data_IF_985342627011
#
_entry.id   IF_985342627011
#
_cell.length_a   1.000
_cell.length_b   1.000
_cell.length_c   1.000
_cell.angle_alpha   90.00
_cell.angle_beta   90.00
_cell.angle_gamma   90.00
#
_symmetry.space_group_name_H-M   'P 1'
#
loop_
_entity.id
_entity.type
_entity.pdbx_description
1 polymer ?
#
# COMPACT_ATOMS: atom_id res chain seq x y z
N UNK A 1 20.66 -17.17 2.57
CA UNK A 1 20.61 -15.53 2.34
C UNK A 1 19.20 -15.44 2.49
N UNK A 2 18.21 -16.08 1.60
CA UNK A 2 17.14 -15.96 1.74
C UNK A 2 15.92 -16.05 3.00
N UNK A 3 16.37 -17.25 3.94
CA UNK A 3 16.08 -17.06 4.73
C UNK A 3 16.27 -16.41 6.05
N UNK A 4 17.17 -15.91 6.13
CA UNK A 4 17.87 -14.66 6.91
C UNK A 4 17.22 -13.67 6.99
N UNK A 5 16.80 -13.16 4.91
CA UNK A 5 15.77 -11.69 4.72
C UNK A 5 14.54 -12.30 5.39
N UNK A 6 13.79 -13.76 5.15
CA UNK A 6 12.18 -13.74 5.52
C UNK A 6 11.96 -13.46 7.01
N UNK A 7 13.23 -14.27 7.50
CA UNK A 7 13.64 -13.95 9.52
C UNK A 7 13.67 -12.41 9.75
N UNK A 8 14.13 -11.68 9.45
CA UNK A 8 14.07 -10.62 9.48
C UNK A 8 12.84 -9.48 9.09
N UNK A 9 11.96 -10.30 7.61
CA UNK A 9 10.94 -9.26 7.36
C UNK A 9 9.61 -9.83 7.98
N UNK A 10 9.75 -10.81 8.62
CA UNK A 10 8.47 -11.26 9.67
C UNK A 10 8.69 -11.28 11.23
N UNK A 11 9.76 -9.90 11.31
CA UNK A 11 10.25 -9.61 12.99
C UNK A 11 9.01 -8.53 12.98
N UNK A 12 8.99 -8.14 14.08
CA UNK A 12 7.86 -6.85 14.71
C UNK A 12 8.78 -5.94 14.28
N UNK A 13 8.57 -4.82 13.79
CA UNK A 13 9.29 -3.22 13.92
C UNK A 13 9.42 -2.60 15.51
N UNK A 14 10.62 -2.41 15.48
CA UNK A 14 10.80 -1.96 16.95
C UNK A 14 11.09 -0.54 17.37
N UNK A 15 11.28 0.07 16.03
CA UNK A 15 11.93 1.71 15.42
C UNK A 15 10.93 2.41 15.00
N UNK A 16 9.82 2.87 14.55
CA UNK A 16 8.91 3.35 13.58
C UNK A 16 10.27 4.53 12.53
N UNK A 17 9.92 5.07 11.20
CA UNK A 17 10.78 5.43 10.28
C UNK A 17 9.90 6.90 10.94
N UNK A 18 9.62 7.40 11.78
CA UNK A 18 9.24 8.78 12.14
C UNK A 18 9.93 9.53 11.98
N UNK A 19 9.91 11.14 11.51
CA UNK A 19 10.85 12.15 11.01
C UNK A 19 11.47 12.82 12.20
N UNK A 20 12.51 13.03 11.96
CA UNK A 20 13.10 13.86 13.41
C UNK A 20 12.99 15.61 13.24
N UNK A 21 13.04 15.62 12.12
CA UNK A 21 12.40 17.37 11.95
C UNK A 21 11.00 17.89 12.31
N UNK A 22 11.21 18.68 13.51
CA UNK A 22 9.71 19.34 13.80
C UNK A 22 8.37 20.19 12.76
N UNK A 23 7.38 20.26 12.73
CA UNK A 23 6.33 20.95 12.21
C UNK A 23 6.10 22.34 12.78
N UNK A 24 6.32 23.15 12.08
CA UNK A 24 5.81 24.22 12.83
C UNK A 24 4.64 25.02 12.09
N UNK A 25 4.18 26.16 13.42
CA UNK A 25 2.92 26.77 12.86
C UNK A 25 1.45 25.50 12.34
N UNK A 26 1.65 24.66 12.79
CA UNK A 26 0.24 23.37 12.81
C UNK A 26 -1.38 24.19 13.30
N UNK A 27 -0.90 24.71 14.60
CA UNK A 27 -1.81 25.60 14.80
C UNK A 27 -2.34 26.73 14.16
N UNK A 28 -1.63 27.20 13.49
CA UNK A 28 -2.64 27.82 12.11
C UNK A 28 -3.70 27.81 11.18
N UNK A 29 -3.92 26.32 11.35
CA UNK A 29 -4.71 25.63 10.10
C UNK A 29 -5.52 24.50 11.14
N UNK A 30 -5.77 24.93 12.47
CA UNK A 30 -6.86 24.44 13.19
C UNK A 30 -8.38 24.73 12.97
N UNK A 31 -9.06 23.79 12.61
CA UNK A 31 -10.58 23.41 12.23
C UNK A 31 -10.34 23.63 10.61
N UNK A 32 -9.39 23.93 9.85
CA UNK A 32 -9.23 23.54 7.97
C UNK A 32 -9.47 21.67 7.88
N UNK A 33 -9.62 21.40 6.22
CA UNK A 33 -9.91 20.20 6.50
C UNK A 33 -9.35 19.80 5.58
N UNK A 34 -8.03 18.75 5.53
CA UNK A 34 -7.99 17.89 4.78
C UNK A 34 -8.67 16.57 3.91
N UNK A 35 -8.62 16.77 2.66
CA UNK A 35 -9.24 15.81 1.97
C UNK A 35 -8.61 14.51 1.58
N UNK A 36 -8.91 13.49 2.27
CA UNK A 36 -8.28 12.06 1.53
C UNK A 36 -9.43 11.48 0.46
N UNK A 37 -8.75 11.36 -0.83
CA UNK A 37 -9.15 10.74 -2.15
C UNK A 37 -8.68 9.52 -2.19
N UNK A 38 -9.39 8.31 -1.51
CA UNK A 38 -8.18 6.66 -2.36
C UNK A 38 -8.83 6.81 -3.45
N UNK A 39 -8.76 5.69 -3.95
CA UNK A 39 -8.97 5.08 -5.60
C UNK A 39 -10.06 4.66 -5.55
N UNK A 40 -10.54 3.71 -4.65
CA UNK A 40 -11.90 3.12 -4.44
C UNK A 40 -11.48 3.20 -2.50
N UNK A 41 -12.94 3.46 -1.96
CA UNK A 41 -13.24 3.86 -0.59
C UNK A 41 -13.01 2.45 0.36
N UNK A 42 -14.11 1.27 -0.42
CA UNK A 42 -13.92 0.09 -0.13
C UNK A 42 -12.90 -0.54 0.27
N UNK A 43 -11.54 -0.58 -0.50
CA UNK A 43 -10.72 -1.13 -0.05
C UNK A 43 -10.38 -1.51 1.60
N UNK A 44 -10.18 -2.37 2.43
CA UNK A 44 -9.55 -2.68 3.79
C UNK A 44 -8.37 -1.47 3.86
N UNK A 45 -8.03 -1.23 3.53
CA UNK A 45 -6.29 -0.95 3.43
C UNK A 45 -6.34 0.55 3.84
N UNK A 46 -7.33 1.09 3.03
CA UNK A 46 -7.59 2.58 2.79
C UNK A 46 -8.70 3.09 3.85
N UNK A 47 -9.62 1.99 3.84
CA UNK A 47 -10.88 2.08 5.12
C UNK A 47 -10.00 2.57 6.35
N UNK A 48 -8.94 1.42 7.15
CA UNK A 48 -7.71 1.63 8.08
C UNK A 48 -6.69 3.04 7.75
N UNK A 49 -6.47 3.56 6.82
CA UNK A 49 -5.50 4.80 6.13
C UNK A 49 -6.38 5.61 7.05
N UNK A 50 -7.77 6.02 6.19
CA UNK A 50 -8.50 7.10 6.20
C UNK A 50 -8.63 7.40 7.86
N UNK A 51 -9.32 6.01 8.52
CA UNK A 51 -9.33 6.15 10.04
C UNK A 51 -8.64 6.54 10.90
N UNK A 52 -7.43 6.22 10.53
CA UNK A 52 -6.04 6.96 11.28
C UNK A 52 -5.47 8.05 10.94
N UNK A 53 -5.87 8.58 9.99
CA UNK A 53 -5.86 10.08 9.38
C UNK A 53 -6.76 10.74 10.26
N UNK A 54 -8.02 10.42 10.64
CA UNK A 54 -8.90 11.09 11.02
C UNK A 54 -8.50 11.47 12.65
N UNK A 55 -8.15 10.19 13.11
CA UNK A 55 -7.45 10.67 14.25
C UNK A 55 -6.04 11.25 14.31
N UNK A 56 -5.00 11.20 13.72
CA UNK A 56 -4.06 11.98 13.63
C UNK A 56 -3.97 13.57 13.41
N UNK A 57 -4.94 13.86 12.33
CA UNK A 57 -5.06 15.26 11.77
C UNK A 57 -6.26 15.98 13.16
N UNK A 58 -7.05 15.33 13.42
CA UNK A 58 -7.27 15.83 14.55
C UNK A 58 -6.60 15.94 15.98
N UNK A 59 -5.80 14.97 16.09
CA UNK A 59 -4.77 15.97 17.29
C UNK A 59 -3.80 16.82 17.10
N UNK A 60 -3.65 17.43 15.42
CA UNK A 60 -3.57 18.15 14.88
C UNK A 60 -4.35 19.71 14.86
N UNK A 61 -5.44 19.17 15.67
CA UNK A 61 -6.50 20.15 15.37
C UNK A 61 -7.01 20.45 13.96
N UNK A 62 -6.99 19.38 12.87
CA UNK A 62 -7.28 19.70 11.59
C UNK A 62 -8.74 18.58 11.39
N UNK A 63 -9.56 18.49 10.29
CA UNK A 63 -10.22 17.81 10.21
C UNK A 63 -9.71 16.47 8.78
N UNK A 64 -10.59 15.52 8.74
CA UNK A 64 -10.70 14.91 7.54
C UNK A 64 -12.08 14.87 7.03
N UNK A 65 -12.21 14.86 5.79
CA UNK A 65 -13.03 14.45 4.53
C UNK A 65 -12.71 13.81 3.46
N UNK A 66 -13.36 12.55 3.72
CA UNK A 66 -13.02 11.60 2.74
C UNK A 66 -14.13 11.79 1.37
N UNK A 67 -13.09 11.42 0.56
CA UNK A 67 -13.91 11.80 -0.97
C UNK A 67 -13.98 10.24 -1.96
N UNK A 68 -14.48 9.32 -1.63
CA UNK A 68 -14.31 8.24 -2.66
C UNK A 68 -14.35 8.49 -4.34
N UNK A 69 -12.78 8.33 -4.58
CA UNK A 69 -12.79 8.34 -5.95
C UNK A 69 -13.24 7.02 -7.10
N UNK A 70 -13.43 6.52 -6.90
CA UNK A 70 -14.56 5.37 -6.90
C UNK A 70 -13.78 4.90 -8.25
N UNK A 71 -12.59 4.56 -8.58
CA UNK A 71 -12.32 4.25 -9.59
C UNK A 71 -12.26 4.73 -10.67
N UNK A 72 -12.58 5.95 -11.08
CA UNK A 72 -13.21 6.82 -12.21
C UNK A 72 -12.52 8.08 -12.08
N UNK A 73 -11.89 8.54 -13.00
CA UNK A 73 -11.26 9.86 -13.06
C UNK A 73 -12.38 11.20 -13.29
N UNK A 74 -13.46 10.93 -13.48
CA UNK A 74 -14.58 11.81 -13.38
C UNK A 74 -14.75 12.22 -11.75
N UNK A 75 -14.64 11.09 -11.01
CA UNK A 75 -15.16 11.26 -9.19
C UNK A 75 -14.13 11.62 -9.05
N UNK A 76 -12.83 11.47 -9.21
CA UNK A 76 -11.33 12.08 -8.59
C UNK A 76 -11.55 13.56 -8.64
N UNK A 77 -11.35 13.55 -10.07
CA UNK A 77 -11.53 14.93 -10.73
C UNK A 77 -12.42 15.68 -9.68
N UNK A 78 -13.93 15.63 -9.50
CA UNK A 78 -14.64 15.99 -8.98
C UNK A 78 -14.74 16.28 -7.35
N UNK A 79 -14.10 15.05 -6.62
CA UNK A 79 -12.71 15.45 -4.95
C UNK A 79 -12.46 16.37 -5.03
N UNK A 80 -11.75 16.17 -6.14
CA UNK A 80 -10.25 17.53 -5.99
C UNK A 80 -10.55 18.72 -5.73
N UNK A 81 -12.72 19.12 -6.96
CA UNK A 81 -12.66 20.25 -7.50
C UNK A 81 -13.49 20.98 -5.91
N UNK A 82 -14.33 19.55 -5.17
CA UNK A 82 -14.79 20.02 -3.71
C UNK A 82 -13.58 20.33 -2.70
N UNK A 83 -12.59 20.04 -2.90
CA UNK A 83 -11.18 20.11 -1.59
C UNK A 83 -11.57 21.45 -2.17
N UNK A 84 -11.05 21.92 -3.38
CA UNK A 84 -10.02 23.45 -3.69
C UNK A 84 -11.49 24.30 -3.51
N UNK A 85 -12.74 23.82 -3.76
CA UNK A 85 -13.79 24.98 -3.28
C UNK A 85 -14.38 25.22 -2.01
N UNK A 86 -13.73 23.98 -1.06
CA UNK A 86 -13.94 24.54 0.60
C UNK A 86 -12.57 24.75 0.91
N UNK A 87 -11.63 25.46 -0.02
CA UNK A 87 -10.30 25.88 0.73
C UNK A 87 -9.74 24.89 1.66
N UNK A 88 -9.64 23.75 0.63
CA UNK A 88 -8.39 22.65 1.89
C UNK A 88 -7.51 22.93 2.37
N UNK A 89 -7.26 22.23 3.49
CA UNK A 89 -5.41 22.87 3.85
C UNK A 89 -4.43 21.72 3.31
N UNK A 90 -5.42 20.30 2.78
CA UNK A 90 -4.31 19.81 1.17
C UNK A 90 -5.27 18.79 1.00
N UNK A 91 -4.67 18.22 0.07
CA UNK A 91 -5.21 16.73 -0.38
C UNK A 91 -4.07 15.73 -0.18
N UNK A 92 -4.60 14.99 0.48
CA UNK A 92 -4.01 13.51 0.33
C UNK A 92 -4.66 12.34 -0.57
N UNK A 93 -4.28 11.68 -1.92
CA UNK A 93 -4.74 10.83 -2.58
C UNK A 93 -3.93 9.53 -2.22
N UNK A 94 -4.44 8.39 -2.83
CA UNK A 94 -4.17 6.83 -2.38
C UNK A 94 -4.46 5.98 -3.93
N UNK A 95 -3.28 5.88 -3.92
CA UNK A 95 -3.47 4.62 -5.37
C UNK A 95 -4.07 5.44 -6.65
N UNK A 96 -4.14 6.46 -6.46
CA UNK A 96 -4.62 7.17 -7.79
C UNK A 96 -2.95 7.94 -8.25
N UNK A 97 -2.64 7.78 -9.81
CA UNK A 97 -2.04 7.86 -10.94
C UNK A 97 -2.13 9.53 -10.89
N UNK A 98 -0.99 10.15 -11.35
CA UNK A 98 -1.41 11.44 -11.88
C UNK A 98 -1.77 11.61 -12.68
N UNK A 99 -2.32 11.40 -13.94
CA UNK A 99 -2.52 11.11 -15.38
C UNK A 99 -4.15 10.70 -15.20
N UNK A 100 -4.25 10.37 -14.04
CA UNK A 100 -5.81 9.89 -14.19
C UNK A 100 -6.34 11.30 -13.59
N UNK A 101 -6.28 12.28 -12.84
CA UNK A 101 -7.14 13.65 -12.85
C UNK A 101 -6.13 14.74 -12.94
N UNK A 102 -5.40 14.98 -13.95
CA UNK A 102 -4.17 15.77 -13.70
C UNK A 102 -4.23 17.69 -13.79
N UNK A 103 -5.60 17.47 -14.84
CA UNK A 103 -5.84 18.87 -14.57
C UNK A 103 -6.62 19.44 -13.65
N UNK A 104 -7.51 18.57 -13.17
CA UNK A 104 -7.94 18.89 -11.60
C UNK A 104 -6.68 19.64 -10.30
N UNK A 105 -5.42 18.41 -10.46
CA UNK A 105 -4.38 18.41 -9.68
C UNK A 105 -3.68 19.85 -9.67
N UNK A 106 -3.53 19.99 -11.18
CA UNK A 106 -2.63 21.35 -11.64
C UNK A 106 -3.35 22.29 -10.97
N UNK A 107 -5.18 22.61 -11.25
CA UNK A 107 -5.79 23.49 -10.71
C UNK A 107 -6.02 23.87 -8.97
N UNK A 108 -5.14 22.68 -8.63
CA UNK A 108 -5.70 22.63 -7.12
C UNK A 108 -4.12 23.50 -6.84
N UNK A 109 -3.37 23.17 -7.79
CA UNK A 109 -1.70 23.96 -7.02
C UNK A 109 -2.08 24.91 -7.06
N UNK A 110 -2.42 25.39 -8.49
CA UNK A 110 -2.43 26.81 -9.18
C UNK A 110 -3.24 27.73 -8.08
N UNK A 111 -4.01 27.07 -6.79
CA UNK A 111 -4.62 27.69 -6.40
C UNK A 111 -4.47 27.60 -4.72
N UNK A 112 -3.08 26.65 -4.89
CA UNK A 112 -2.37 26.64 -3.40
C UNK A 112 -2.94 25.84 -2.55
N UNK A 113 -3.16 24.53 -3.22
CA UNK A 113 -3.51 23.51 -2.20
C UNK A 113 -2.42 22.34 -2.15
N UNK A 114 -2.12 22.32 -1.16
CA UNK A 114 -0.92 21.05 -1.47
C UNK A 114 -1.61 20.06 -1.72
N UNK A 115 -0.57 18.37 -2.25
CA UNK A 115 -1.34 17.13 -2.67
C UNK A 115 -0.17 16.34 -2.34
N UNK A 116 -0.60 15.44 -1.61
CA UNK A 116 -0.16 14.20 -1.25
C UNK A 116 -0.59 13.05 -2.59
N UNK A 117 0.59 12.27 -3.01
CA UNK A 117 -0.12 11.20 -3.90
C UNK A 117 0.74 10.27 -3.16
N UNK A 118 -0.18 9.53 -2.72
CA UNK A 118 0.47 8.39 -2.03
C UNK A 118 0.43 7.06 -2.76
N UNK A 119 0.95 5.77 -2.68
CA UNK A 119 0.80 4.79 -3.43
C UNK A 119 1.34 4.92 -4.66
N UNK A 120 1.62 5.67 -5.07
CA UNK A 120 2.32 6.13 -6.38
C UNK A 120 3.82 6.57 -5.89
N UNK A 121 4.64 6.06 -7.56
CA UNK A 121 5.98 6.11 -7.54
C UNK A 121 6.19 7.53 -8.14
N UNK A 122 6.97 8.47 -8.19
CA UNK A 122 7.32 9.64 -8.33
C UNK A 122 7.91 9.50 -10.42
N UNK A 123 7.10 10.77 -11.54
CA UNK A 123 7.83 10.21 -12.13
C UNK A 123 9.21 10.49 -12.50
N UNK A 124 9.97 9.81 -13.68
CA UNK A 124 11.73 10.44 -12.94
C UNK A 124 11.67 11.82 -13.69
N UNK A 125 12.95 12.11 -12.52
CA UNK A 125 12.92 13.79 -12.44
C UNK A 125 11.87 14.56 -11.72
N UNK A 126 10.96 13.93 -11.46
CA UNK A 126 10.02 14.59 -10.25
C UNK A 126 10.71 15.23 -8.51
N UNK A 127 10.88 16.12 -8.27
CA UNK A 127 11.21 16.10 -6.83
C UNK A 127 9.80 16.66 -6.16
N UNK A 128 9.66 16.02 -4.83
CA UNK A 128 9.18 16.41 -3.76
C UNK A 128 8.72 18.06 -3.75
N UNK A 129 7.76 18.70 -3.25
CA UNK A 129 7.66 20.10 -3.33
C UNK A 129 6.62 20.55 -2.09
N UNK A 130 6.48 21.65 -1.08
CA UNK A 130 5.60 22.16 -1.06
C UNK A 130 4.30 22.02 -1.47
N UNK A 131 3.95 21.95 -2.96
CA UNK A 131 2.80 21.84 -3.52
C UNK A 131 2.40 20.39 -4.34
N UNK A 132 3.31 19.52 -4.02
CA UNK A 132 3.13 18.19 -4.54
C UNK A 132 4.17 17.31 -4.23
N UNK A 133 3.65 16.33 -3.99
CA UNK A 133 4.59 14.93 -3.26
C UNK A 133 4.33 13.76 -2.97
N UNK A 134 4.90 12.40 -3.99
CA UNK A 134 5.12 11.41 -3.44
C UNK A 134 5.15 10.46 -3.05
N UNK A 135 4.81 9.79 -2.00
CA UNK A 135 5.19 8.24 -0.79
C UNK A 135 4.66 7.07 -1.76
N UNK A 136 5.65 6.70 -1.78
CA UNK A 136 5.46 4.79 -2.37
C UNK A 136 5.36 3.88 -1.76
N UNK A 137 4.55 4.26 -0.48
CA UNK A 137 4.59 3.22 0.87
C UNK A 137 4.19 1.48 0.47
N UNK A 138 3.47 1.04 -0.87
CA UNK A 138 3.84 -0.16 -1.39
C UNK A 138 5.07 -0.76 -1.99
N UNK A 139 5.83 0.40 -2.40
CA UNK A 139 7.23 -0.12 -3.43
C UNK A 139 7.69 -1.45 -3.25
N UNK A 140 8.48 -1.68 -1.63
CA UNK A 140 9.02 -3.09 -1.49
C UNK A 140 7.74 -4.77 -1.45
N UNK A 141 7.08 -4.51 -1.93
CA UNK A 141 6.19 -5.71 -1.16
C UNK A 141 6.10 -7.07 -2.17
N UNK A 142 6.68 -6.22 -3.38
CA UNK A 142 7.10 -7.59 -4.24
C UNK A 142 8.42 -8.46 -3.98
N UNK A 143 9.23 -7.14 -3.55
CA UNK A 143 10.64 -7.66 -3.19
C UNK A 143 10.64 -8.58 -2.25
N UNK A 144 9.53 -8.01 -1.04
CA UNK A 144 9.26 -8.83 0.18
C UNK A 144 9.11 -10.21 -0.10
N UNK A 145 7.93 -10.44 -0.92
CA UNK A 145 7.60 -11.62 -1.89
C UNK A 145 8.42 -12.49 -2.61
N UNK A 146 9.74 -12.30 -2.91
CA UNK A 146 10.60 -12.32 -4.28
C UNK A 146 11.46 -13.57 -2.84
N UNK A 147 11.68 -12.66 -1.86
CA UNK A 147 12.87 -13.40 -0.90
C UNK A 147 11.88 -14.58 -0.32
N UNK A 148 10.30 -14.49 0.17
CA UNK A 148 9.74 -15.48 0.80
C UNK A 148 9.18 -16.34 -0.69
N UNK A 149 9.50 -16.50 -1.58
CA UNK A 149 9.85 -17.34 -2.96
C UNK A 149 10.64 -18.09 -2.77
N UNK A 150 11.61 -17.81 -2.84
CA UNK A 150 13.41 -18.02 -2.88
C UNK A 150 13.39 -18.89 -1.77
N UNK A 151 12.87 -18.41 -0.61
CA UNK A 151 13.39 -19.66 0.80
C UNK A 151 12.22 -20.40 0.77
N UNK A 152 10.64 -20.68 0.41
CA UNK A 152 10.08 -21.33 0.75
C UNK A 152 10.32 -22.51 -0.78
N UNK A 153 10.81 -22.25 -1.93
CA UNK A 153 11.19 -22.86 -3.13
C UNK A 153 12.69 -23.58 -2.60
N UNK A 154 13.13 -23.21 -1.40
CA UNK A 154 14.70 -23.68 -1.32
C UNK A 154 15.53 -23.33 -2.85
N UNK A 155 15.31 -22.12 -3.42
CA UNK A 155 16.17 -21.09 -4.50
C UNK A 155 15.44 -22.11 -6.18
N UNK A 156 14.24 -22.88 -5.88
CA UNK A 156 13.54 -23.48 -7.51
C UNK A 156 12.63 -22.99 -7.43
N UNK A 157 11.80 -21.91 -6.87
CA UNK A 157 10.19 -21.37 -7.45
C UNK A 157 10.29 -21.89 -9.33
N UNK A 158 8.75 -22.05 -9.33
CA UNK A 158 8.28 -21.94 -10.64
C UNK A 158 7.30 -21.40 -10.27
N UNK A 159 7.17 -20.04 -10.30
CA UNK A 159 6.36 -19.06 -10.20
C UNK A 159 5.57 -18.10 -11.27
N UNK A 160 4.36 -17.66 -11.43
CA UNK A 160 3.93 -16.96 -11.83
C UNK A 160 3.40 -15.66 -11.05
N UNK A 161 3.76 -14.86 -11.12
CA UNK A 161 3.83 -13.22 -10.80
C UNK A 161 2.50 -12.66 -11.56
N UNK A 162 1.40 -12.34 -11.07
CA UNK A 162 0.42 -11.37 -11.50
C UNK A 162 1.00 -9.95 -11.38
N UNK A 163 1.47 -9.40 -12.51
CA UNK A 163 1.29 -7.81 -12.69
C UNK A 163 0.13 -7.21 -13.08
N UNK A 164 -0.12 -6.30 -11.82
CA UNK A 164 -1.24 -5.11 -12.55
C UNK A 164 -1.16 -4.22 -13.28
N UNK A 165 -1.52 -3.84 -14.36
CA UNK A 165 -1.17 -3.07 -15.31
C UNK A 165 -2.12 -1.38 -15.03
N UNK A 166 -3.10 -1.12 -14.16
CA UNK A 166 -3.40 -0.44 -14.43
C UNK A 166 -2.77 1.07 -13.78
N UNK A 167 -1.64 0.87 -13.19
CA UNK A 167 -1.03 2.16 -13.21
C UNK A 167 0.75 1.76 -13.79
N UNK A 168 1.30 3.13 -14.33
CA UNK A 168 2.70 2.62 -14.16
C UNK A 168 3.40 2.26 -12.98
N UNK A 169 3.04 2.73 -11.65
CA UNK A 169 3.90 2.39 -10.45
C UNK A 169 3.34 1.06 -9.96
N UNK A 170 2.48 -0.06 -10.20
CA UNK A 170 2.26 -1.14 -10.13
C UNK A 170 3.18 -1.95 -11.14
N UNK A 171 2.79 -1.61 -12.55
CA UNK A 171 4.35 -2.48 -13.11
C UNK A 171 5.48 -2.15 -12.84
N UNK A 172 6.42 -0.73 -12.23
CA UNK A 172 7.34 -0.77 -11.47
C UNK A 172 7.81 -1.65 -10.19
N UNK A 173 6.77 -1.93 -9.40
CA UNK A 173 7.05 -2.40 -8.21
C UNK A 173 7.25 -3.75 -8.55
N UNK A 174 6.59 -4.20 -9.60
CA UNK A 174 6.88 -5.67 -9.68
C UNK A 174 8.31 -5.67 -10.40
N UNK A 175 8.51 -4.86 -11.54
CA UNK A 175 9.66 -4.66 -12.29
C UNK A 175 10.98 -4.99 -11.10
N UNK A 176 10.88 -4.06 -10.39
CA UNK A 176 12.28 -3.03 -9.05
C UNK A 176 12.26 -4.98 -8.60
N UNK A 177 11.53 -5.82 -8.10
CA UNK A 177 12.05 -7.02 -7.38
C UNK A 177 12.20 -8.30 -8.70
N UNK A 178 12.25 -8.01 -9.54
CA UNK A 178 13.05 -9.09 -11.03
C UNK A 178 14.38 -9.45 -10.42
N UNK A 179 15.14 -8.36 -10.03
CA UNK A 179 16.48 -8.32 -10.19
C UNK A 179 16.89 -9.12 -8.85
N UNK A 180 16.07 -9.31 -7.96
CA UNK A 180 16.23 -9.89 -7.05
C UNK A 180 16.35 -11.82 -7.12
N UNK A 181 15.29 -12.05 -8.11
CA UNK A 181 15.08 -13.84 -8.79
C UNK A 181 16.37 -13.85 -9.58
N UNK A 182 16.75 -12.98 -10.34
CA UNK A 182 17.98 -12.96 -11.09
C UNK A 182 19.07 -13.76 -10.77
N UNK A 183 19.37 -12.34 -9.23
CA UNK A 183 20.72 -12.74 -8.63
C UNK A 183 20.79 -13.75 -7.66
N UNK A 184 19.39 -13.90 -6.92
CA UNK A 184 19.94 -14.84 -5.76
C UNK A 184 18.86 -16.08 -5.91
N UNK A 185 18.33 -16.05 -7.23
CA UNK A 185 17.52 -18.02 -7.16
C UNK A 185 17.88 -17.54 -8.97
N UNK A 186 19.26 -18.72 -9.36
CA UNK A 186 19.28 -18.73 -10.95
C UNK A 186 18.64 -20.54 -11.29
N UNK A 187 18.06 -20.92 -10.49
CA UNK A 187 17.28 -22.25 -10.74
C UNK A 187 15.53 -21.81 -10.62
N UNK A 188 15.52 -20.71 -10.31
CA UNK A 188 13.94 -20.65 -10.48
C UNK A 188 13.36 -19.82 -12.08
N UNK A 189 12.65 -20.38 -12.01
CA UNK A 189 11.26 -19.89 -13.34
C UNK A 189 10.44 -18.62 -12.83
N UNK A 190 10.50 -17.65 -13.65
CA UNK A 190 9.49 -16.65 -13.11
C UNK A 190 8.78 -16.28 -14.62
N UNK A 191 7.57 -16.08 -14.23
CA UNK A 191 6.78 -15.68 -15.50
C UNK A 191 5.85 -14.93 -14.97
N UNK A 192 6.15 -13.45 -15.82
CA UNK A 192 5.32 -12.52 -15.08
C UNK A 192 3.37 -12.75 -16.53
N UNK A 193 2.58 -12.35 -15.76
CA UNK A 193 1.51 -12.28 -16.05
C UNK A 193 0.93 -10.63 -16.15
N UNK A 194 0.90 -10.32 -17.26
CA UNK A 194 0.10 -8.61 -16.90
C UNK A 194 -1.83 -9.08 -16.75
N UNK A 195 -2.15 -8.13 -15.58
CA UNK A 195 -3.18 -8.54 -15.28
C UNK A 195 -3.91 -7.40 -15.16
N UNK A 196 -5.74 -6.65 -15.00
CA UNK A 196 -6.01 -5.73 -14.60
C UNK A 196 -7.25 -6.10 -13.66
N UNK A 197 -7.04 -4.51 -12.45
CA UNK A 197 -8.11 -5.02 -11.57
C UNK A 197 -9.53 -4.14 -12.01
N UNK A 198 -9.35 -3.54 -13.22
CA UNK A 198 -10.65 -2.47 -13.85
C UNK A 198 -11.64 -3.87 -14.65
N UNK A 199 -10.96 -5.28 -15.02
CA UNK A 199 -11.77 -6.31 -15.40
C UNK A 199 -11.75 -7.34 -14.62
N UNK A 200 -12.20 -6.90 -12.99
CA UNK A 200 -12.29 -7.81 -11.72
C UNK A 200 -13.07 -9.30 -12.29
N UNK A 201 -13.99 -8.98 -12.78
CA UNK A 201 -15.14 -10.15 -13.20
C UNK A 201 -14.06 -11.32 -14.34
N UNK A 202 -13.15 -10.84 -14.81
CA UNK A 202 -12.61 -12.10 -15.91
C UNK A 202 -11.14 -12.85 -14.63
N UNK A 203 -11.10 -11.85 -13.86
CA UNK A 203 -10.03 -12.47 -13.36
C UNK A 203 -9.75 -13.51 -12.85
N UNK A 204 -10.65 -14.46 -12.49
CA UNK A 204 -10.71 -15.70 -12.09
C UNK A 204 -10.45 -16.56 -13.49
N UNK A 205 -11.12 -15.90 -14.55
CA UNK A 205 -10.81 -17.08 -15.34
C UNK A 205 -9.38 -16.77 -16.33
N UNK A 206 -8.91 -15.62 -16.16
CA UNK A 206 -7.40 -15.55 -17.07
C UNK A 206 -5.61 -15.81 -15.89
N UNK A 207 -6.41 -15.68 -14.53
CA UNK A 207 -5.53 -16.65 -13.34
C UNK A 207 -5.46 -18.31 -13.72
N UNK A 208 -6.73 -19.03 -13.98
CA UNK A 208 -6.93 -20.04 -14.27
C UNK A 208 -5.91 -20.32 -15.94
N UNK A 209 -6.51 -19.58 -16.96
CA UNK A 209 -6.04 -20.03 -18.50
C UNK A 209 -4.34 -19.61 -18.20
N UNK A 210 -3.59 -18.81 -17.07
CA UNK A 210 -2.69 -18.81 -16.85
C UNK A 210 -1.49 -19.34 -16.18
N UNK A 211 -2.43 -20.05 -15.21
CA UNK A 211 -2.02 -21.41 -14.13
C UNK A 211 -1.77 -22.93 -15.43
N UNK A 212 -2.98 -23.13 -16.00
CA UNK A 212 -2.74 -24.05 -17.51
C UNK A 212 -2.29 -24.04 -18.43
N UNK A 213 -1.39 -22.45 -18.70
CA UNK A 213 -0.41 -22.35 -19.87
C UNK A 213 0.94 -22.83 -19.21
N UNK A 214 1.26 -22.67 -17.92
CA UNK A 214 2.18 -22.70 -17.36
C UNK A 214 2.32 -24.11 -16.14
N UNK A 215 1.94 -25.39 -16.46
CA UNK A 215 1.81 -26.59 -16.04
C UNK A 215 2.30 -26.74 -15.01
N UNK A 216 4.20 -26.61 -15.01
CA UNK A 216 4.95 -26.83 -13.76
C UNK A 216 4.64 -25.23 -12.99
N UNK A 217 4.42 -24.56 -13.16
CA UNK A 217 4.22 -23.62 -11.69
C UNK A 217 3.97 -24.14 -10.86
N UNK A 218 4.30 -23.91 -9.67
CA UNK A 218 3.78 -24.11 -8.03
C UNK A 218 3.44 -23.32 -6.96
N UNK A 219 3.96 -21.77 -7.79
CA UNK A 219 3.76 -20.47 -6.90
C UNK A 219 2.62 -19.69 -7.99
N UNK A 220 2.07 -18.88 -7.09
CA UNK A 220 1.69 -17.49 -7.71
C UNK A 220 1.71 -16.62 -6.54
N UNK A 221 2.02 -15.33 -7.07
CA UNK A 221 2.00 -14.03 -6.69
C UNK A 221 0.89 -13.04 -7.65
N UNK A 222 -0.13 -12.55 -6.57
CA UNK A 222 -1.34 -11.97 -7.05
C UNK A 222 -0.58 -10.41 -6.16
N UNK A 223 -0.73 -9.39 -6.94
CA UNK A 223 0.24 -8.08 -6.73
C UNK A 223 -0.63 -7.36 -5.40
N UNK A 224 -2.14 -7.52 -5.52
CA UNK A 224 -2.76 -6.49 -4.44
C UNK A 224 -3.93 -7.76 -4.03
N UNK A 225 -4.32 -7.25 -2.74
CA UNK A 225 -5.34 -7.98 -2.18
C UNK A 225 -6.90 -7.80 -2.76
N UNK A 226 -7.03 -6.94 -3.08
CA UNK A 226 -8.37 -6.53 -4.24
C UNK A 226 -9.03 -7.97 -5.29
N UNK A 227 -7.29 -8.45 -5.63
CA UNK A 227 -7.49 -9.41 -6.70
C UNK A 227 -7.30 -10.94 -5.95
N UNK A 228 -7.37 -10.53 -4.68
CA UNK A 228 -6.87 -12.06 -4.24
C UNK A 228 -8.12 -13.31 -3.91
N UNK A 229 -9.32 -12.44 -3.90
CA UNK A 229 -10.75 -13.85 -4.28
C UNK A 229 -10.75 -14.52 -5.39
N UNK A 230 -10.58 -13.11 -6.79
CA UNK A 230 -11.00 -13.91 -8.22
C UNK A 230 -9.41 -14.54 -8.33
N UNK A 231 -8.02 -14.67 -7.83
CA UNK A 231 -7.19 -15.49 -8.08
C UNK A 231 -7.56 -16.64 -7.17
N UNK A 232 -7.71 -17.10 -5.94
CA UNK A 232 -8.68 -18.08 -5.05
C UNK A 232 -9.38 -18.88 -6.07
N UNK A 233 -10.18 -17.98 -6.83
CA UNK A 233 -11.35 -18.95 -7.90
C UNK A 233 -10.61 -19.04 -8.62
N UNK A 234 -9.85 -18.51 -9.37
CA UNK A 234 -9.20 -19.39 -11.24
C UNK A 234 -8.12 -20.22 -10.34
N UNK A 235 -7.25 -20.13 -9.42
CA UNK A 235 -6.70 -21.52 -9.07
C UNK A 235 -7.76 -22.44 -8.69
N UNK A 236 -8.85 -22.50 -8.43
CA UNK A 236 -9.78 -23.63 -8.23
C UNK A 236 -10.40 -24.01 -9.38
N UNK A 237 -10.85 -23.33 -10.13
CA UNK A 237 -11.23 -23.28 -11.98
C UNK A 237 -10.26 -24.29 -12.58
N UNK A 238 -8.77 -24.02 -12.53
CA UNK A 238 -7.38 -24.45 -12.89
C UNK A 238 -7.76 -26.14 -12.76
N UNK A 239 -8.07 -26.71 -11.65
CA UNK A 239 -8.25 -27.96 -10.57
C UNK A 239 -6.82 -28.45 -9.98
N UNK A 240 -6.01 -26.88 -10.04
CA UNK A 240 -4.47 -26.80 -9.16
C UNK A 240 -4.55 -25.88 -7.72
N UNK A 241 -5.67 -26.91 -6.72
CA UNK A 241 -5.86 -26.56 -5.26
C UNK A 241 -4.27 -26.35 -4.67
N UNK A 242 -3.01 -27.37 -5.22
CA UNK A 242 -1.95 -27.50 -4.46
C UNK A 242 -1.26 -25.99 -4.90
N UNK A 243 -1.17 -25.15 -5.52
CA UNK A 243 -0.91 -23.71 -5.74
C UNK A 243 -0.57 -22.78 -4.25
N UNK A 244 0.75 -22.76 -4.36
CA UNK A 244 1.18 -22.13 -3.12
C UNK A 244 0.90 -20.16 -3.53
N UNK A 245 0.11 -19.72 -2.99
CA UNK A 245 -0.36 -18.51 -3.47
C UNK A 245 0.15 -17.43 -2.22
N UNK A 246 0.89 -16.11 -2.69
CA UNK A 246 1.16 -15.26 -2.10
C UNK A 246 0.72 -13.91 -2.52
N UNK A 247 0.99 -12.95 -1.83
CA UNK A 247 -0.33 -11.82 -2.01
C UNK A 247 0.66 -9.85 -1.31
N UNK A 248 0.19 -9.30 -1.96
CA UNK A 248 0.89 -8.21 -0.75
C UNK A 248 -0.70 -7.58 -0.84
N UNK A 249 -0.91 -6.66 0.58
CA UNK A 249 -1.90 -5.73 1.12
C UNK A 249 -2.16 -6.54 2.90
N UNK A 250 -2.80 -7.29 3.21
CA UNK A 250 -2.73 -7.58 4.48
C UNK A 250 -4.02 -6.75 5.07
N UNK A 251 -5.10 -7.30 4.91
CA UNK A 251 -6.60 -6.98 5.40
C UNK A 251 -6.67 -8.37 6.61
N UNK A 252 -7.77 -8.41 7.20
CA UNK A 252 -8.25 -8.98 8.18
C UNK A 252 -8.39 -10.67 7.18
N UNK A 253 -9.55 -10.25 6.36
CA UNK A 253 -9.66 -10.89 5.75
C UNK A 253 -8.56 -11.74 5.01
N UNK A 254 -7.43 -11.46 4.58
CA UNK A 254 -5.75 -12.05 3.51
C UNK A 254 -5.45 -12.98 4.64
N UNK A 255 -5.15 -12.20 6.09
CA UNK A 255 -4.55 -13.26 6.87
C UNK A 255 -5.13 -14.16 7.44
N UNK A 256 -6.66 -13.40 7.31
CA UNK A 256 -7.20 -14.69 7.80
C UNK A 256 -7.47 -15.94 6.96
N UNK A 257 -7.47 -15.88 5.88
CA UNK A 257 -7.31 -16.90 4.75
C UNK A 257 -5.71 -17.40 5.15
N UNK A 258 -4.48 -16.83 5.61
CA UNK A 258 -3.79 -17.03 5.90
C UNK A 258 -3.55 -18.07 6.91
N UNK A 259 -4.01 -17.36 7.98
CA UNK A 259 -4.73 -18.35 9.04
C UNK A 259 -5.43 -19.62 8.96
N UNK A 260 -6.02 -19.68 8.28
CA UNK A 260 -6.69 -20.96 7.67
C UNK A 260 -5.99 -21.76 6.94
N UNK A 261 -6.61 -22.78 6.36
CA UNK A 261 -5.98 -24.07 5.74
C UNK A 261 -6.48 -23.44 4.38
N UNK A 262 -5.92 -22.22 3.76
CA UNK A 262 -6.38 -21.97 2.42
C UNK A 262 -4.94 -22.12 1.49
N UNK A 263 -5.20 -21.94 0.46
CA UNK A 263 -4.04 -22.19 -0.53
C UNK A 263 -2.93 -20.81 -0.65
N UNK A 264 -3.74 -19.35 0.07
CA UNK A 264 -2.53 -18.46 0.72
C UNK A 264 -1.47 -19.01 1.96
N UNK A 265 0.00 -18.76 1.61
CA UNK A 265 0.76 -19.05 1.89
C UNK A 265 1.49 -18.08 2.71
N UNK A 266 1.53 -16.85 1.93
CA UNK A 266 2.25 -15.91 2.23
C UNK A 266 1.52 -14.40 2.17
N UNK A 267 1.55 -13.53 3.02
CA UNK A 267 0.56 -12.16 2.96
C UNK A 267 1.83 -11.18 3.17
N UNK A 268 2.28 -10.30 2.51
CA UNK A 268 2.87 -9.06 3.12
C UNK A 268 2.40 -7.77 3.25
N UNK A 269 2.28 -7.25 4.65
CA UNK A 269 1.43 -6.06 5.20
C UNK A 269 2.16 -5.24 4.96
N UNK A 270 1.36 -3.76 4.59
CA UNK A 270 2.03 -2.67 5.14
C UNK A 270 1.27 -2.37 6.28
N UNK A 271 1.68 -1.36 7.33
CA UNK A 271 1.18 -0.89 8.76
C UNK A 271 0.45 0.11 7.95
N UNK A 272 -0.83 0.25 7.71
CA UNK A 272 -1.78 1.48 7.38
C UNK A 272 -2.20 2.15 8.78
N UNK A 273 -2.09 1.71 9.78
CA UNK A 273 -2.40 2.48 10.88
C UNK A 273 -1.00 3.33 11.21
N UNK A 274 0.22 3.08 10.65
CA UNK A 274 1.07 4.02 10.64
C UNK A 274 0.90 4.93 9.24
N UNK A 275 0.69 4.48 8.30
CA UNK A 275 0.55 5.79 6.72
C UNK A 275 -0.41 6.22 6.87
N UNK A 276 -1.32 6.46 7.48
CA UNK A 276 -2.47 7.33 8.25
C UNK A 276 -1.65 8.46 9.15
N UNK A 277 -0.98 8.16 9.81
CA UNK A 277 0.05 9.02 10.74
C UNK A 277 1.30 9.64 9.75
N UNK A 278 1.60 8.92 8.93
CA UNK A 278 2.85 9.23 8.19
C UNK A 278 2.05 10.12 7.09
N UNK A 279 0.84 10.23 6.39
CA UNK A 279 0.25 10.55 5.39
C UNK A 279 -0.30 12.33 6.11
N UNK A 280 -0.87 11.93 7.04
CA UNK A 280 -0.65 13.24 7.98
C UNK A 280 0.45 14.29 8.21
N UNK A 281 1.31 13.44 8.30
CA UNK A 281 2.89 14.28 8.55
C UNK A 281 3.20 14.75 7.82
N UNK A 282 3.35 14.53 6.31
CA UNK A 282 3.42 14.73 4.92
C UNK A 282 2.72 15.91 4.80
N UNK A 283 1.06 15.53 4.49
CA UNK A 283 0.54 17.04 4.36
C UNK A 283 0.28 17.85 5.63
N UNK A 284 0.75 17.91 6.58
CA UNK A 284 1.22 18.76 7.64
C UNK A 284 2.20 19.91 7.82
N UNK A 285 3.21 18.90 6.35
CA UNK A 285 4.45 19.25 6.23
C UNK A 285 4.55 20.81 5.44
N UNK A 286 3.86 20.23 4.28
CA UNK A 286 3.70 21.05 2.92
C UNK A 286 2.47 21.89 3.73
N UNK A 287 1.72 22.04 4.07
CA UNK A 287 0.44 22.76 4.34
C UNK A 287 1.09 24.21 5.06
N UNK A 288 1.89 23.80 6.14
CA UNK A 288 3.02 24.82 6.81
C UNK A 288 4.00 25.21 6.05
N UNK A 289 4.63 24.90 5.28
CA UNK A 289 5.74 24.55 4.46
C UNK A 289 7.07 24.35 4.87
N UNK A 290 7.15 23.66 6.05
CA UNK A 290 8.07 22.88 6.59
C UNK A 290 9.00 21.77 5.87
N UNK A 291 8.33 21.89 4.40
CA UNK A 291 8.96 20.89 3.56
C UNK A 291 8.65 19.64 3.29
N UNK A 292 8.36 18.82 2.59
CA UNK A 292 8.11 17.23 2.57
C UNK A 292 9.23 16.63 2.77
N UNK A 293 8.78 14.80 3.50
CA UNK A 293 10.31 14.23 3.91
C UNK A 293 9.56 13.20 3.02
N UNK A 294 10.82 11.99 2.79
CA UNK A 294 10.30 10.76 1.88
C UNK A 294 10.02 9.59 3.31
N UNK A 295 8.62 9.87 3.36
CA UNK A 295 8.23 9.23 4.23
C UNK A 295 8.33 7.43 3.79
N UNK A 296 8.24 6.41 4.76
CA UNK A 296 8.10 4.92 3.92
C UNK A 296 7.47 4.26 5.60
N UNK A 297 6.48 3.34 4.29
CA UNK A 297 5.67 2.22 5.71
C UNK A 297 6.35 1.26 5.91
N UNK A 298 6.29 1.07 7.42
CA UNK A 298 6.63 -0.27 8.02
C UNK A 298 6.17 -1.46 7.63
N UNK A 299 6.72 -2.12 6.69
CA UNK A 299 5.86 -3.71 6.34
C UNK A 299 6.44 -5.25 7.21
N UNK A 300 5.11 -6.30 7.23
CA UNK A 300 5.80 -7.18 7.64
C UNK A 300 5.12 -8.28 6.88
N UNK A 301 6.31 -9.35 6.85
CA UNK A 301 5.38 -10.68 6.43
C UNK A 301 5.14 -11.69 7.14
N UNK A 302 3.87 -12.00 6.83
CA UNK A 302 3.20 -12.88 7.84
C UNK A 302 3.06 -14.15 6.80
N UNK A 303 3.53 -15.52 7.30
CA UNK A 303 3.84 -17.02 6.88
C UNK A 303 2.80 -17.47 8.33
N UNK A 304 2.59 -18.78 7.49
CA UNK A 304 1.91 -20.00 8.51
C UNK A 304 2.96 -20.14 10.27
N UNK A 305 4.58 -19.49 9.90
CA UNK A 305 4.88 -19.56 11.62
C UNK A 305 4.78 -18.41 11.68
N UNK A 306 4.40 -17.24 11.67
CA UNK A 306 4.61 -16.30 12.76
C UNK A 306 2.69 -15.57 12.41
N UNK A 307 1.80 -16.40 11.82
CA UNK A 307 0.51 -15.66 11.76
C UNK A 307 -0.34 -15.95 13.10
N UNK A 308 0.28 -16.92 13.90
CA UNK A 308 -0.46 -17.33 15.57
C UNK A 308 0.04 -16.51 16.54
N UNK A 309 1.04 -15.35 15.91
CA UNK A 309 1.22 -14.46 17.16
C UNK A 309 0.58 -13.20 17.18
N UNK A 310 -0.52 -13.03 15.96
CA UNK A 310 -1.28 -12.08 16.25
C UNK A 310 -2.96 -12.19 16.53
N UNK A 311 -3.55 -11.37 16.93
CA UNK A 311 -4.54 -11.03 16.79
C UNK A 311 -5.22 -11.00 15.37
N UNK A 312 -6.04 -11.90 14.25
CA UNK A 312 -6.62 -11.11 12.65
C UNK A 312 -7.97 -10.32 12.67
N UNK A 313 -7.68 -9.18 13.63
CA UNK A 313 -9.61 -8.70 14.05
C UNK A 313 -8.91 -7.29 13.38
N UNK A 314 -10.19 -6.59 13.28
CA UNK A 314 -10.72 -5.20 12.53
C UNK A 314 -9.83 -4.18 13.99
N UNK A 315 -9.86 -4.51 15.34
CA UNK A 315 -9.27 -3.75 16.00
C UNK A 315 -7.64 -3.67 16.11
N UNK A 316 -6.99 -4.41 15.48
CA UNK A 316 -5.83 -5.34 15.50
C UNK A 316 -5.24 -4.59 14.37
N UNK A 317 -5.82 -4.62 13.37
CA UNK A 317 -5.63 -3.67 11.81
C UNK A 317 -5.60 -2.29 12.50
N UNK A 318 -6.55 -1.77 13.03
CA UNK A 318 -6.43 -0.30 13.16
C UNK A 318 -5.58 0.36 14.06
N UNK A 319 -5.21 -0.59 14.86
CA UNK A 319 -4.34 0.12 16.36
C UNK A 319 -2.57 0.04 15.36
N UNK A 320 -2.26 -0.60 14.64
CA UNK A 320 -1.22 -1.26 14.05
C UNK A 320 -0.23 -2.40 14.86
N UNK A 321 -1.14 -2.79 15.78
CA UNK A 321 0.12 -3.90 16.62
C UNK A 321 0.72 -5.23 15.75
N UNK A 322 -0.78 -5.47 14.67
CA UNK A 322 0.38 -6.35 13.97
C UNK A 322 1.91 -6.30 13.95
N UNK A 323 2.65 -4.86 13.55
CA UNK A 323 3.87 -4.30 13.23
C UNK A 323 4.90 -4.46 14.43
N UNK A 324 3.90 -4.18 15.42
CA UNK A 324 4.83 -3.88 16.59
C UNK A 324 4.26 -2.78 17.60
N UNK A 325 5.01 -1.82 18.43
CA UNK A 325 4.54 -1.31 18.85
C UNK A 325 4.21 0.19 18.65
N UNK A 326 2.93 0.88 18.91
CA UNK A 326 2.10 2.14 19.18
C UNK A 326 2.92 3.34 19.08
N UNK A 327 3.86 3.43 19.67
CA UNK A 327 4.47 4.26 20.05
C UNK A 327 5.07 5.63 19.18
N UNK A 328 4.43 5.48 17.31
CA UNK A 328 4.89 6.28 16.91
C UNK A 328 3.57 7.28 16.57
N UNK A 329 2.92 7.48 17.23
CA UNK A 329 1.56 8.25 17.72
C UNK A 329 1.83 9.25 18.35
N UNK A 330 2.69 9.09 19.59
CA UNK A 330 3.53 10.02 20.34
C UNK A 330 4.50 10.99 19.95
N UNK A 331 5.12 9.75 18.54
CA UNK A 331 6.79 10.83 18.15
C UNK A 331 5.39 11.76 17.14
N UNK A 332 4.13 11.85 16.74
CA UNK A 332 4.37 12.00 15.66
C UNK A 332 3.61 13.62 15.99
N UNK A 333 2.47 13.20 17.17
CA UNK A 333 2.49 14.47 18.04
C UNK A 333 3.58 15.68 18.94
N UNK A 334 4.13 15.01 19.36
CA UNK A 334 5.53 15.60 19.67
C UNK A 334 6.48 16.62 18.23
N UNK A 335 6.25 15.92 17.23
CA UNK A 335 6.99 17.02 16.41
C UNK A 335 5.87 17.54 15.74
N UNK A 336 4.19 17.70 15.20
CA UNK A 336 3.45 18.84 15.09
C UNK A 336 3.62 20.02 16.47
N UNK A 337 3.74 19.80 17.82
CA UNK A 337 4.32 20.19 18.81
C UNK A 337 2.89 20.57 19.41
N UNK A 338 1.60 19.42 19.73
CA UNK A 338 0.35 19.23 19.69
C UNK A 338 0.19 17.96 20.53
N UNK A 339 1.37 17.45 21.78
CA UNK A 339 1.19 16.56 22.46
C UNK A 339 1.33 16.80 24.11
#
# INVERSE_FOLDING_TARGET
MAQKQVASLSGTTSTYPVPTASVSGVSKFTGRTVYYIPLVQQIPGFVVTASTMKVALAKAGLKLQVCDGQGQPSAVAACVQQAVGAKAAGIVTDAIPYGMAGNAFNAAKAKGVPIVIADQIAPAGTTNSNQLAYVPGVINQPSQIAWWLIAASKGKANAIIAEEADSPSSKQYVTTSLPIYKKYCPGCTITVKTITATTNSLLASATSSNILAAPSATYYYTEFEDSLQPTIQGIQQSGRTSMNLSVAGGSVDGLGLLKGNSVVKAVVAVDQAYAGWALSDEILRMTTKSGPVNETFPSRLFTKENIGSIQVTPAAQASGEWFGNTSFQSAFTKLWGVG
#
